data_IF_553102698877
#
_entry.id   IF_553102698877
#
_cell.length_a   1.000
_cell.length_b   1.000
_cell.length_c   1.000
_cell.angle_alpha   90.00
_cell.angle_beta   90.00
_cell.angle_gamma   90.00
#
_symmetry.space_group_name_H-M   'P 1'
#
loop_
_entity.id
_entity.type
_entity.pdbx_description
1 polymer ?
#
# COMPACT_ATOMS: atom_id res chain seq x y z
N UNK A 1 27.47 -2.72 -0.83
CA UNK A 1 26.27 -2.61 0.19
C UNK A 1 24.93 -3.18 -0.16
N UNK A 2 24.25 -4.29 0.54
CA UNK A 2 22.64 -4.41 0.61
C UNK A 2 21.70 -3.33 0.71
N UNK A 3 20.97 -2.84 -0.23
CA UNK A 3 19.94 -2.04 -0.53
C UNK A 3 19.08 -2.26 0.69
N UNK A 4 18.31 -0.77 1.31
CA UNK A 4 17.45 -0.78 2.02
C UNK A 4 16.29 -0.42 1.80
N UNK A 5 15.25 -0.64 2.27
CA UNK A 5 13.57 -0.51 1.67
C UNK A 5 12.68 -0.16 2.44
N UNK A 6 12.16 1.03 2.87
CA UNK A 6 11.13 1.44 3.79
C UNK A 6 9.55 1.71 3.57
N UNK A 7 9.02 0.27 3.47
CA UNK A 7 7.93 0.69 3.23
C UNK A 7 6.59 0.94 4.08
N UNK A 8 6.24 2.61 3.43
CA UNK A 8 5.29 3.67 4.07
C UNK A 8 3.38 3.02 3.73
N UNK A 9 2.54 2.86 4.86
CA UNK A 9 1.32 2.84 3.88
C UNK A 9 1.01 4.27 4.26
N UNK A 10 0.59 4.54 3.20
CA UNK A 10 0.00 6.38 3.51
C UNK A 10 -1.24 6.72 4.56
N UNK A 11 -1.35 7.86 4.83
CA UNK A 11 -2.22 8.29 5.88
C UNK A 11 -3.61 7.95 5.95
N UNK A 12 -4.40 8.45 6.57
CA UNK A 12 -5.54 8.25 6.71
C UNK A 12 -6.40 9.01 5.85
N UNK A 13 -7.69 8.35 4.77
CA UNK A 13 -8.05 8.84 3.52
C UNK A 13 -9.46 9.73 4.46
N UNK A 14 -10.22 10.41 3.91
CA UNK A 14 -11.27 11.12 4.19
C UNK A 14 -12.35 10.44 4.77
N UNK A 15 -12.97 11.26 5.84
CA UNK A 15 -13.94 10.72 6.55
C UNK A 15 -14.86 9.97 5.23
N UNK A 16 -15.36 9.88 4.56
CA UNK A 16 -16.80 9.65 3.76
C UNK A 16 -16.16 8.36 2.97
N UNK A 17 -14.25 8.26 3.16
CA UNK A 17 -13.88 7.26 2.57
C UNK A 17 -13.31 5.84 3.77
N UNK A 18 -13.98 6.40 4.97
CA UNK A 18 -13.11 5.59 5.79
C UNK A 18 -13.57 4.04 6.19
N UNK A 19 -15.17 4.06 6.13
CA UNK A 19 -15.89 2.74 6.10
C UNK A 19 -16.36 1.91 4.32
N UNK A 20 -15.28 2.35 3.66
CA UNK A 20 -15.65 1.83 2.52
C UNK A 20 -14.61 1.15 1.58
N UNK A 21 -15.06 -0.09 0.90
CA UNK A 21 -13.91 -0.41 -0.05
C UNK A 21 -13.62 0.57 -0.95
N UNK A 22 -12.49 0.68 -0.95
CA UNK A 22 -11.95 2.01 -1.91
C UNK A 22 -10.86 2.02 -2.80
N UNK A 23 -10.06 0.67 -2.45
CA UNK A 23 -8.97 -0.29 -3.46
C UNK A 23 -8.68 1.12 -4.32
N UNK A 24 -8.69 0.82 -5.19
CA UNK A 24 -7.72 1.90 -6.33
C UNK A 24 -8.76 3.00 -6.84
N UNK A 25 -9.70 3.21 -6.29
CA UNK A 25 -10.93 4.60 -5.80
C UNK A 25 -9.87 5.67 -5.50
N UNK A 26 -9.82 6.89 -6.15
CA UNK A 26 -8.78 7.84 -5.74
C UNK A 26 -9.40 9.11 -4.93
N UNK A 27 -8.53 9.19 -3.39
CA UNK A 27 -8.97 10.63 -2.65
C UNK A 27 -8.04 11.09 -2.31
N UNK A 28 -8.46 12.04 -1.37
CA UNK A 28 -7.28 12.75 -0.40
C UNK A 28 -7.55 12.51 1.03
N UNK A 29 -6.58 13.30 1.94
CA UNK A 29 -6.24 12.45 3.46
C UNK A 29 -7.87 13.24 4.19
N UNK A 30 -7.79 12.63 5.54
CA UNK A 30 -8.26 13.58 6.23
C UNK A 30 -7.89 14.42 6.76
N UNK A 31 -8.29 15.45 7.83
CA UNK A 31 -7.74 16.10 8.49
C UNK A 31 -6.64 15.76 9.63
N UNK A 32 -6.83 14.62 10.12
CA UNK A 32 -5.77 13.69 10.35
C UNK A 32 -4.77 12.87 9.91
N UNK A 33 -5.59 12.67 8.34
CA UNK A 33 -3.92 12.19 7.69
C UNK A 33 -3.33 13.68 7.50
N UNK A 34 -3.78 14.59 7.17
CA UNK A 34 -3.14 16.02 6.51
C UNK A 34 -2.10 15.74 7.85
N UNK A 35 -2.64 16.20 8.99
CA UNK A 35 -1.08 16.21 10.08
C UNK A 35 -0.73 14.84 10.29
N UNK A 36 -0.95 13.48 10.12
CA UNK A 36 -0.01 12.84 10.14
C UNK A 36 1.47 12.91 8.45
N UNK A 37 0.78 13.52 7.61
CA UNK A 37 1.85 13.01 6.53
C UNK A 37 2.86 14.82 6.45
N UNK A 38 2.12 15.35 7.87
CA UNK A 38 3.34 16.55 8.20
C UNK A 38 4.03 16.03 9.17
N UNK A 39 4.00 15.50 9.94
CA UNK A 39 4.54 14.52 11.00
C UNK A 39 5.60 13.80 10.19
N UNK A 40 5.60 12.29 9.65
CA UNK A 40 5.93 11.48 8.63
C UNK A 40 6.99 12.57 7.69
N UNK A 41 6.79 13.54 7.67
CA UNK A 41 7.98 14.27 6.33
C UNK A 41 8.65 14.91 7.59
N UNK A 42 8.73 15.63 8.63
CA UNK A 42 9.02 15.96 9.57
C UNK A 42 10.20 14.81 10.42
N UNK A 43 9.75 13.38 10.16
CA UNK A 43 10.58 12.19 10.72
C UNK A 43 11.56 12.06 9.77
N UNK A 44 11.19 12.00 8.94
CA UNK A 44 12.10 11.75 7.93
C UNK A 44 12.96 12.50 6.67
N UNK A 45 12.71 13.79 7.54
CA UNK A 45 13.50 14.96 7.01
C UNK A 45 15.22 14.56 7.54
N UNK A 46 15.83 14.35 8.01
CA UNK A 46 17.00 13.75 8.12
C UNK A 46 17.66 12.49 7.87
N UNK A 47 16.70 11.52 7.55
CA UNK A 47 16.47 10.09 7.47
C UNK A 47 17.53 9.96 5.38
N UNK A 48 18.41 9.42 5.23
CA UNK A 48 19.25 9.26 4.31
C UNK A 48 18.14 8.11 3.77
N UNK A 49 17.56 8.94 2.34
CA UNK A 49 16.57 8.22 1.21
C UNK A 49 17.43 8.32 -0.10
N UNK A 50 17.86 7.40 -0.82
CA UNK A 50 18.11 8.09 -2.23
C UNK A 50 16.94 7.66 -2.95
N UNK A 51 15.81 7.42 -2.94
CA UNK A 51 15.00 7.05 -4.07
C UNK A 51 13.61 6.84 -2.96
N UNK A 52 12.64 7.87 -3.89
CA UNK A 52 11.32 7.42 -3.56
C UNK A 52 10.25 7.17 -4.43
N UNK A 53 9.74 5.78 -3.96
CA UNK A 53 8.73 5.62 -5.37
C UNK A 53 7.01 5.29 -4.57
N UNK A 54 6.14 5.74 -5.75
CA UNK A 54 4.81 6.15 -4.94
C UNK A 54 4.18 5.34 -5.91
N UNK A 55 3.03 4.67 -5.31
CA UNK A 55 1.56 4.09 -6.60
C UNK A 55 1.35 4.78 -7.67
N UNK A 56 1.41 6.10 -7.52
CA UNK A 56 0.58 7.47 -8.48
C UNK A 56 -0.89 7.69 -7.68
N UNK A 57 -1.35 6.83 -6.95
CA UNK A 57 -2.91 7.18 -6.36
C UNK A 57 -2.40 8.74 -5.31
N UNK A 58 -3.34 9.29 -5.61
CA UNK A 58 -3.20 11.06 -5.11
C UNK A 58 -2.85 10.88 -3.28
N UNK A 59 -3.21 9.97 -2.52
CA UNK A 59 -2.86 9.76 -0.57
C UNK A 59 -1.12 9.40 -0.96
N UNK A 60 -0.46 8.74 -1.76
CA UNK A 60 0.73 8.25 -1.73
C UNK A 60 1.79 9.17 -2.73
N UNK A 61 1.15 9.56 -3.14
CA UNK A 61 1.98 11.29 -4.64
C UNK A 61 2.33 11.86 -3.58
N UNK A 62 1.20 12.47 -3.26
CA UNK A 62 1.23 13.89 -2.33
C UNK A 62 2.40 13.76 -1.18
N UNK A 63 2.09 12.46 -0.38
CA UNK A 63 2.98 12.31 0.30
C UNK A 63 4.66 12.28 0.04
N UNK A 64 4.87 11.46 -1.09
CA UNK A 64 5.85 11.77 -1.77
C UNK A 64 6.49 12.80 -2.34
N UNK A 65 6.03 13.77 -2.38
CA UNK A 65 6.32 14.70 -3.28
C UNK A 65 6.73 15.88 -2.13
N UNK A 66 5.59 15.97 -0.92
CA UNK A 66 5.59 16.66 0.84
C UNK A 66 7.16 15.97 1.46
N UNK A 67 7.91 14.83 1.41
CA UNK A 67 9.17 14.65 1.46
C UNK A 67 10.46 14.51 0.98
N UNK A 68 10.11 14.22 -0.49
CA UNK A 68 10.70 14.98 -1.18
C UNK A 68 11.30 16.15 -1.54
N UNK A 69 10.38 17.05 -1.44
CA UNK A 69 10.32 18.54 -1.27
C UNK A 69 11.57 19.23 -0.40
N UNK A 70 12.70 19.85 -1.53
CA UNK A 70 13.52 20.55 -0.96
C UNK A 70 15.12 19.18 -0.95
N UNK A 71 14.32 18.20 -1.70
CA UNK A 71 15.74 17.04 -1.35
C UNK A 71 16.06 16.82 -2.98
N UNK A 72 17.45 16.55 -3.13
CA UNK A 72 17.72 16.31 -4.79
C UNK A 72 17.93 14.68 -4.52
N UNK A 73 16.71 14.10 -4.86
CA UNK A 73 16.45 12.82 -4.78
C UNK A 73 15.34 12.56 -6.10
N UNK A 74 15.14 11.57 -6.53
CA UNK A 74 14.48 10.85 -7.73
C UNK A 74 13.21 10.25 -7.11
N UNK A 75 12.03 10.89 -7.07
CA UNK A 75 10.67 10.66 -6.59
C UNK A 75 10.21 10.08 -8.21
N UNK A 76 9.56 8.86 -7.94
CA UNK A 76 8.82 7.88 -9.10
C UNK A 76 7.62 7.55 -9.16
N UNK A 77 6.65 7.26 -9.98
CA UNK A 77 5.53 6.38 -9.66
C UNK A 77 5.78 5.07 -10.14
N UNK A 78 4.93 4.06 -9.50
CA UNK A 78 5.08 2.32 -10.05
C UNK A 78 3.74 1.98 -9.68
N UNK A 79 3.18 2.48 -10.80
CA UNK A 79 1.42 1.16 -10.68
C UNK A 79 1.65 0.03 -9.71
N UNK A 80 2.43 -0.59 -9.83
CA UNK A 80 2.49 -1.72 -9.59
C UNK A 80 2.68 -2.04 -7.84
N UNK A 81 2.43 -0.57 -6.99
CA UNK A 81 2.38 -0.26 -5.91
C UNK A 81 0.60 -0.16 -5.79
N UNK A 82 0.08 0.08 -6.31
CA UNK A 82 -1.32 0.11 -6.41
C UNK A 82 -1.85 -0.64 -5.17
N UNK A 83 -3.46 0.12 -4.66
CA UNK A 83 -4.01 -1.15 -3.46
C UNK A 83 -4.38 -1.96 -4.58
N UNK A 84 -5.16 -3.21 -4.08
CA UNK A 84 -5.82 -3.83 -4.54
C UNK A 84 -7.16 -3.30 -5.43
N UNK A 85 -7.61 -4.05 -6.82
CA UNK A 85 -8.41 -3.83 -7.45
C UNK A 85 -9.86 -4.59 -6.81
N UNK A 86 -10.59 -4.16 -6.42
CA UNK A 86 -11.62 -4.62 -5.72
C UNK A 86 -13.14 -4.46 -6.78
N UNK A 87 -13.11 -4.43 -7.93
CA UNK A 87 -13.95 -3.95 -9.05
C UNK A 87 -14.89 -2.98 -8.85
N UNK A 88 -16.23 -4.09 -8.77
CA UNK A 88 -17.37 -3.02 -8.74
C UNK A 88 -17.74 -3.02 -7.10
N UNK A 89 -16.67 -3.52 -6.30
CA UNK A 89 -17.15 -3.13 -5.09
C UNK A 89 -16.65 -1.68 -4.34
N UNK A 90 -15.42 -1.19 -5.09
CA UNK A 90 -15.05 -0.13 -4.59
C UNK A 90 -16.30 1.10 -4.70
N UNK A 91 -15.94 2.00 -3.52
CA UNK A 91 -17.13 2.88 -2.99
C UNK A 91 -18.23 2.55 -2.75
N UNK A 92 -18.52 1.36 -2.35
CA UNK A 92 -19.50 0.72 -1.47
C UNK A 92 -18.83 0.39 -0.20
N UNK A 93 -19.78 0.60 0.94
CA UNK A 93 -19.82 0.25 2.40
C UNK A 93 -19.54 -1.51 2.50
N UNK A 94 -17.84 -1.35 3.31
CA UNK A 94 -17.96 -3.07 3.63
C UNK A 94 -19.04 -3.61 4.51
N UNK A 95 -19.83 -2.97 5.21
CA UNK A 95 -21.24 -3.11 5.80
C UNK A 95 -22.30 -3.28 4.42
N UNK A 96 -22.30 -2.84 3.35
CA UNK A 96 -23.45 -2.81 2.51
C UNK A 96 -22.78 -4.57 1.82
N UNK A 97 -21.78 -4.27 1.57
CA UNK A 97 -21.49 -5.60 0.70
C UNK A 97 -21.13 -6.60 1.46
N UNK A 98 -20.88 -6.78 3.05
CA UNK A 98 -21.35 -7.78 4.15
C UNK A 98 -22.39 -8.51 3.81
N UNK A 99 -23.53 -7.47 3.70
CA UNK A 99 -24.80 -7.95 3.70
C UNK A 99 -25.60 -8.52 2.56
N UNK A 100 -25.11 -8.35 1.23
CA UNK A 100 -25.04 -8.23 0.08
C UNK A 100 -24.56 -10.02 0.00
N UNK A 101 -23.30 -10.52 0.30
CA UNK A 101 -22.37 -11.03 -0.23
C UNK A 101 -22.24 -12.13 1.60
N UNK A 102 -22.43 -11.86 2.08
CA UNK A 102 -22.30 -12.72 3.84
C UNK A 102 -21.03 -13.12 3.44
N UNK A 103 -21.04 -14.68 3.85
CA UNK A 103 -19.52 -15.36 4.04
C UNK A 103 -18.87 -15.33 2.80
N UNK A 104 -19.28 -15.22 1.30
CA UNK A 104 -18.19 -14.91 0.82
C UNK A 104 -17.63 -13.66 0.71
N UNK A 105 -17.57 -13.02 1.48
CA UNK A 105 -16.43 -11.86 1.79
C UNK A 105 -15.23 -12.81 2.26
N UNK A 106 -15.25 -13.78 2.88
CA UNK A 106 -13.76 -14.71 3.78
C UNK A 106 -13.89 -15.27 2.91
N UNK A 107 -14.04 -15.02 2.07
CA UNK A 107 -13.42 -15.57 0.47
C UNK A 107 -11.87 -14.79 -0.03
N UNK A 108 -11.85 -13.74 0.44
CA UNK A 108 -10.75 -12.92 -0.05
C UNK A 108 -9.52 -13.26 1.25
N UNK A 109 -9.71 -14.06 1.95
CA UNK A 109 -8.81 -14.69 3.07
C UNK A 109 -8.42 -16.30 2.86
N UNK A 110 -9.62 -17.47 2.97
CA UNK A 110 -10.00 -18.49 2.36
C UNK A 110 -9.56 -18.83 1.03
N UNK A 111 -9.73 -18.60 0.15
CA UNK A 111 -9.48 -18.57 -0.87
C UNK A 111 -8.90 -17.28 -2.18
N UNK A 112 -7.57 -16.96 -1.29
CA UNK A 112 -6.63 -15.85 -1.97
C UNK A 112 -6.32 -16.01 -3.73
N UNK A 113 -6.17 -17.00 -4.39
CA UNK A 113 -6.19 -17.56 -5.57
C UNK A 113 -7.26 -17.27 -6.36
N UNK A 114 -8.26 -17.57 -6.04
CA UNK A 114 -9.37 -17.93 -6.99
C UNK A 114 -10.39 -16.80 -6.74
N UNK A 115 -10.63 -16.41 -5.77
CA UNK A 115 -11.39 -15.41 -5.68
C UNK A 115 -11.29 -13.82 -5.97
N UNK A 116 -12.50 -13.10 -6.64
CA UNK A 116 -12.11 -11.51 -7.06
C UNK A 116 -13.37 -11.20 -7.03
N UNK A 117 -13.00 -10.18 -5.49
CA UNK A 117 -13.95 -9.69 -4.74
C UNK A 117 -14.25 -8.42 -5.97
N UNK A 118 -15.28 -8.50 -6.38
CA UNK A 118 -16.21 -7.46 -7.07
C UNK A 118 -15.78 -7.35 -8.79
N UNK A 119 -15.09 -8.75 -9.12
CA UNK A 119 -14.67 -9.05 -10.59
C UNK A 119 -13.41 -8.71 -10.78
N UNK A 120 -12.43 -7.63 -9.51
CA UNK A 120 -11.23 -7.51 -9.38
C UNK A 120 -9.54 -8.20 -9.75
N UNK A 121 -8.75 -7.86 -8.77
CA UNK A 121 -7.82 -8.75 -8.49
C UNK A 121 -7.91 -9.75 -7.81
N UNK A 122 -7.34 -10.87 -7.74
CA UNK A 122 -7.38 -11.94 -6.59
C UNK A 122 -6.23 -11.43 -5.72
N UNK A 123 -6.15 -12.38 -4.47
CA UNK A 123 -4.96 -12.25 -3.53
C UNK A 123 -3.49 -12.29 -4.46
N UNK A 124 -4.13 -13.78 -4.96
CA UNK A 124 -2.27 -13.77 -5.66
C UNK A 124 -1.96 -13.05 -6.83
N UNK A 125 -2.71 -12.27 -7.69
CA UNK A 125 -2.79 -11.57 -9.05
C UNK A 125 -2.06 -9.97 -8.32
N UNK A 126 -2.83 -9.62 -6.70
CA UNK A 126 -1.53 -8.36 -6.10
C UNK A 126 -0.38 -9.00 -5.74
N UNK A 127 -0.42 -10.15 -5.24
CA UNK A 127 1.19 -10.62 -4.70
C UNK A 127 2.15 -10.87 -5.65
N UNK A 128 1.27 -11.62 -6.91
CA UNK A 128 3.18 -11.72 -8.21
C UNK A 128 2.99 -10.08 -8.30
N UNK A 129 2.23 -8.71 -8.88
CA UNK A 129 2.55 -7.70 -8.61
C UNK A 129 3.22 -7.06 -7.79
N UNK A 130 3.13 -7.34 -6.32
CA UNK A 130 3.79 -6.42 -5.98
C UNK A 130 5.41 -6.98 -5.89
N UNK A 131 5.48 -8.44 -6.09
CA UNK A 131 6.85 -9.06 -6.32
C UNK A 131 7.39 -8.21 -7.72
N UNK A 132 6.84 -8.35 -8.46
CA UNK A 132 7.12 -7.22 -9.84
C UNK A 132 8.02 -6.11 -9.20
N UNK A 133 6.92 -5.34 -8.80
CA UNK A 133 7.38 -4.02 -8.56
C UNK A 133 8.40 -3.94 -7.58
N UNK A 134 8.68 -4.78 -6.58
CA UNK A 134 9.90 -5.31 -5.60
C UNK A 134 11.02 -5.64 -6.68
N UNK A 135 10.80 -6.48 -7.67
CA UNK A 135 12.08 -6.49 -8.59
C UNK A 135 12.83 -5.16 -9.06
N UNK A 136 11.89 -4.30 -9.93
CA UNK A 136 12.32 -2.78 -10.36
C UNK A 136 12.75 -2.19 -9.06
N UNK A 137 12.82 -2.53 -7.77
CA UNK A 137 13.23 -1.13 -6.81
C UNK A 137 14.99 -1.34 -7.01
N UNK A 138 15.71 0.07 -7.20
CA UNK A 138 17.05 -0.10 -6.73
C UNK A 138 17.94 -1.24 -5.66
N UNK A 139 18.79 -1.46 -5.72
CA UNK A 139 19.72 -2.59 -5.45
C UNK A 139 20.78 -2.17 -4.15
N UNK A 140 20.47 -0.72 -4.22
CA UNK A 140 21.51 -0.08 -3.34
C UNK A 140 20.90 0.68 -2.66
N UNK A 141 21.35 1.25 -1.75
CA UNK A 141 20.88 2.70 -0.57
C UNK A 141 19.67 2.71 -0.21
N UNK A 142 19.18 3.17 -0.15
CA UNK A 142 17.86 3.84 1.08
C UNK A 142 16.62 4.05 0.02
N UNK A 143 15.59 3.00 -0.44
CA UNK A 143 14.39 3.49 -0.88
C UNK A 143 13.22 3.47 -0.03
N UNK A 144 12.70 4.71 -0.27
CA UNK A 144 11.09 5.07 0.54
C UNK A 144 10.38 4.75 -0.67
N UNK A 145 8.98 3.42 -0.23
CA UNK A 145 8.16 3.53 -0.86
C UNK A 145 6.72 3.51 -0.16
N UNK A 146 6.09 4.42 -1.24
CA UNK A 146 4.77 4.79 -0.52
C UNK A 146 3.92 4.22 -1.23
N UNK A 147 2.99 3.45 -0.43
CA UNK A 147 2.15 2.72 -0.95
C UNK A 147 0.78 2.47 0.43
N UNK A 148 0.54 0.95 0.13
CA UNK A 148 -1.25 0.53 0.63
C UNK A 148 -1.09 -0.61 1.64
N UNK A 149 -2.18 -0.80 2.42
CA UNK A 149 -2.20 -1.71 2.81
C UNK A 149 -1.77 -3.22 2.22
N UNK A 150 -2.70 -3.67 0.96
CA UNK A 150 -2.59 -4.78 0.32
C UNK A 150 -0.92 -5.35 -0.08
N UNK A 151 -0.55 -4.53 -1.26
CA UNK A 151 0.60 -4.52 -1.55
C UNK A 151 1.71 -4.37 -0.59
N UNK A 152 1.66 -4.00 0.40
CA UNK A 152 2.95 -4.14 1.31
C UNK A 152 2.42 -5.46 1.96
N UNK A 153 1.04 -5.56 2.11
CA UNK A 153 1.03 -7.04 3.12
C UNK A 153 1.71 -8.05 2.18
N UNK A 154 1.06 -8.56 0.91
CA UNK A 154 1.04 -9.42 -0.06
C UNK A 154 2.75 -9.45 -0.21
N UNK A 155 3.82 -8.21 -0.30
CA UNK A 155 5.09 -8.52 -0.40
C UNK A 155 5.75 -9.12 1.27
N UNK A 156 5.40 -8.07 2.18
CA UNK A 156 5.73 -9.36 3.41
C UNK A 156 5.39 -11.07 3.29
N UNK A 157 4.04 -10.95 3.39
CA UNK A 157 3.44 -12.43 3.53
C UNK A 157 4.59 -13.03 2.55
N UNK A 158 5.09 -12.90 1.40
CA UNK A 158 5.79 -13.46 0.40
C UNK A 158 7.25 -13.36 0.56
N UNK A 159 7.81 -12.49 1.56
CA UNK A 159 9.10 -12.44 1.70
C UNK A 159 9.20 -13.31 3.30
N UNK A 160 8.27 -13.61 3.86
CA UNK A 160 7.94 -14.35 5.13
C UNK A 160 7.94 -16.18 4.77
N UNK A 161 7.52 -16.15 3.60
CA UNK A 161 7.37 -17.71 2.89
C UNK A 161 5.88 -18.14 3.47
N UNK A 162 5.08 -16.79 4.08
CA UNK A 162 4.15 -17.60 4.52
C UNK A 162 2.62 -17.49 2.98
N UNK A 163 1.63 -18.02 3.66
CA UNK A 163 0.36 -18.81 2.56
C UNK A 163 -0.04 -17.58 2.48
N UNK A 164 -0.98 -16.94 1.31
CA UNK A 164 -1.82 -15.80 1.27
C UNK A 164 -2.76 -16.02 2.35
N UNK A 165 -3.10 -16.69 2.57
CA UNK A 165 -4.48 -16.69 3.94
C UNK A 165 -3.87 -16.18 5.00
N UNK A 166 -2.30 -15.67 5.12
CA UNK A 166 -1.66 -15.23 6.33
C UNK A 166 -1.42 -13.24 6.14
N UNK A 167 -2.03 -12.81 4.51
CA UNK A 167 -1.78 -11.56 3.99
C UNK A 167 -2.13 -10.50 5.52
N UNK A 168 -3.30 -10.81 5.95
CA UNK A 168 -3.86 -10.13 6.64
C UNK A 168 -2.96 -9.50 7.90
N UNK A 169 -2.45 -10.22 8.49
CA UNK A 169 -1.48 -10.38 9.20
C UNK A 169 -0.37 -9.53 9.52
N UNK A 170 -0.18 -8.92 8.12
CA UNK A 170 0.94 -7.89 7.53
C UNK A 170 0.72 -7.08 7.16
N UNK A 171 -0.64 -6.57 7.52
CA UNK A 171 -1.31 -5.18 6.99
C UNK A 171 -0.75 -4.16 7.68
N UNK A 172 0.27 -3.71 7.46
CA UNK A 172 0.72 -1.82 8.46
C UNK A 172 -0.42 -1.01 8.84
N UNK A 173 -0.48 -0.57 9.86
CA UNK A 173 -1.18 1.12 9.98
C UNK A 173 -1.06 1.79 9.09
N UNK A 174 -1.99 2.75 9.25
CA UNK A 174 -1.59 4.14 8.36
C UNK A 174 -0.62 4.79 9.07
N UNK A 175 0.34 5.12 7.93
CA UNK A 175 1.76 5.88 8.22
C UNK A 175 2.60 5.29 8.98
N UNK A 176 2.23 3.79 9.63
CA UNK A 176 3.25 2.68 9.77
C UNK A 176 4.22 2.38 8.26
N UNK A 177 5.97 2.77 9.32
CA UNK A 177 7.03 2.44 8.29
C UNK A 177 7.43 0.94 8.84
N UNK A 178 7.85 0.12 7.24
CA UNK A 178 8.05 -1.14 7.48
C UNK A 178 9.58 -1.49 7.28
N UNK A 179 10.82 -1.52 7.93
CA UNK A 179 11.91 -1.61 7.09
C UNK A 179 12.52 -2.89 6.88
N UNK A 180 12.46 -2.79 5.67
CA UNK A 180 13.18 -4.72 4.49
C UNK A 180 14.50 -4.67 4.22
N UNK A 181 14.90 -5.18 4.57
CA UNK A 181 16.41 -5.59 3.72
C UNK A 181 16.20 -6.17 2.35
N UNK A 182 16.91 -5.58 1.71
CA UNK A 182 17.02 -6.47 -0.02
C UNK A 182 18.53 -6.96 -0.53
N UNK A 183 18.39 -8.51 0.42
CA UNK A 183 19.46 -9.11 0.10
C UNK A 183 19.58 -9.62 -1.20
#
# INVERSE_FOLDING_TARGET
MSGSVLLLRHPPVTLAWRKRCYGRSDMGWSRAGTAMARALADQLATRPIDAIVHSGALRTRRLAERIGQGRDIPVREDSGWLERDFGTWEGRTWHALWRETGDLMDRMVTDPTGFRPGGGETGLDLSQRAQAAWGRLPTSGTTLVIAHGGPIAALRTWQAGEPLEAMVRFIPGCGEIVAVSRD
#
